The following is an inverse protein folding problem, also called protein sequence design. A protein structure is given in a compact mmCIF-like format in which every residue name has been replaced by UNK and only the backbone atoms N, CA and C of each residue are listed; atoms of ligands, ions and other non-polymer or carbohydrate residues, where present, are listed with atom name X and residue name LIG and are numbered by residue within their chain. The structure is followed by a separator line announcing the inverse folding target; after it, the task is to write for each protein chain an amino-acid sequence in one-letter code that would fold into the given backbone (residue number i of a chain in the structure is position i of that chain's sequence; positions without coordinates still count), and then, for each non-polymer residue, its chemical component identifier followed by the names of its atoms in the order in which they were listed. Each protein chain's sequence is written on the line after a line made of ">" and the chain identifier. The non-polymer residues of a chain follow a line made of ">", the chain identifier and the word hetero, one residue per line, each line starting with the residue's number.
data_IF_671593086027
#
_entry.id   IF_671593086027
#
_cell.length_a   1.000
_cell.length_b   1.000
_cell.length_c   1.000
_cell.angle_alpha   90.00
_cell.angle_beta   90.00
_cell.angle_gamma   90.00
#
_symmetry.space_group_name_H-M   'P 1'
#
loop_
_entity.id
_entity.type
_entity.pdbx_description
1 polymer ?
#
# COMPACT_ATOMS: atom_id res chain seq x y z
N UNK A 1 -18.21 39.18 8.42
CA UNK A 1 -18.18 37.51 8.38
C UNK A 1 -16.84 37.00 7.92
N UNK A 2 -16.45 36.80 9.53
CA UNK A 2 -14.56 36.28 9.44
C UNK A 2 -14.75 34.87 8.72
N UNK A 3 -13.78 34.85 7.74
CA UNK A 3 -13.74 33.58 7.06
C UNK A 3 -12.38 32.51 8.28
N UNK A 4 -13.42 31.51 8.57
CA UNK A 4 -12.65 30.26 9.15
C UNK A 4 -11.87 29.87 8.17
N UNK A 5 -10.53 30.42 7.78
CA UNK A 5 -9.60 29.34 7.80
C UNK A 5 -9.34 27.84 8.49
N UNK A 6 -9.30 26.99 7.93
CA UNK A 6 -8.75 25.51 8.76
C UNK A 6 -7.19 25.81 9.46
N UNK A 7 -7.75 25.08 10.57
CA UNK A 7 -6.02 25.50 11.17
C UNK A 7 -4.94 24.74 10.99
N UNK A 8 -4.80 23.67 9.47
CA UNK A 8 -3.82 23.50 8.69
C UNK A 8 -3.66 24.51 7.77
N UNK A 9 -4.41 26.03 7.71
CA UNK A 9 -4.39 27.06 6.71
C UNK A 9 -3.71 27.92 7.22
N UNK A 10 -3.85 28.15 8.67
CA UNK A 10 -3.09 29.25 9.41
C UNK A 10 -2.13 29.47 10.00
N UNK A 11 -1.36 27.49 9.98
CA UNK A 11 -0.69 27.16 10.28
C UNK A 11 0.17 27.09 9.00
N UNK A 12 0.38 27.22 7.87
CA UNK A 12 1.12 27.33 7.17
C UNK A 12 1.43 28.73 6.64
N UNK A 13 0.34 29.82 6.75
CA UNK A 13 0.76 31.21 6.92
C UNK A 13 2.20 31.44 7.67
N UNK A 14 1.67 31.07 8.83
CA UNK A 14 2.42 31.12 9.93
C UNK A 14 4.10 30.47 9.78
N UNK A 15 4.84 30.10 8.85
CA UNK A 15 6.07 29.65 8.17
C UNK A 15 6.66 30.55 7.78
N UNK A 16 8.13 30.37 8.51
CA UNK A 16 9.20 31.56 7.96
C UNK A 16 9.55 30.61 7.12
N UNK A 17 10.07 31.63 5.68
CA UNK A 17 10.85 31.18 4.72
C UNK A 17 11.77 30.21 4.31
N UNK A 18 11.07 29.03 3.42
CA UNK A 18 11.32 27.64 3.37
C UNK A 18 12.87 27.96 3.21
N UNK A 19 13.48 27.68 3.73
CA UNK A 19 14.88 26.59 4.03
C UNK A 19 15.08 25.04 5.31
N UNK A 20 14.44 24.26 3.89
CA UNK A 20 14.54 22.79 5.07
C UNK A 20 13.26 23.18 6.01
N UNK A 21 12.26 22.52 5.60
CA UNK A 21 10.90 22.86 6.42
C UNK A 21 10.08 21.28 6.37
N UNK A 22 10.01 20.44 7.57
CA UNK A 22 9.21 19.83 7.69
C UNK A 22 7.92 20.56 7.79
N UNK A 23 7.30 18.86 7.26
CA UNK A 23 5.67 18.81 6.58
C UNK A 23 5.12 18.83 8.36
N UNK A 24 4.33 20.00 8.25
CA UNK A 24 3.20 20.13 9.62
C UNK A 24 2.65 18.52 9.71
N UNK A 25 2.98 18.42 11.15
CA UNK A 25 1.75 17.02 11.30
C UNK A 25 0.75 17.03 11.18
N UNK A 26 -0.23 17.90 10.58
CA UNK A 26 -1.97 17.62 10.34
C UNK A 26 -1.61 17.60 8.98
N UNK A 27 -0.19 18.21 7.97
CA UNK A 27 -0.08 18.03 6.79
C UNK A 27 0.28 16.34 6.37
N UNK A 28 1.31 15.73 7.44
CA UNK A 28 1.85 14.28 7.29
C UNK A 28 0.16 13.46 7.59
N UNK A 29 -0.01 13.66 7.94
CA UNK A 29 -1.35 13.02 8.35
C UNK A 29 -2.70 12.90 7.19
N UNK A 30 -2.30 13.90 6.83
CA UNK A 30 -3.46 14.44 5.58
C UNK A 30 -2.63 13.41 4.17
N UNK A 31 -1.30 13.44 3.92
CA UNK A 31 -0.85 13.02 2.72
C UNK A 31 -0.70 11.74 3.60
N UNK A 32 -0.81 11.02 4.00
CA UNK A 32 -1.46 9.88 4.45
C UNK A 32 -2.23 9.32 4.59
N UNK A 33 -3.24 9.94 4.50
CA UNK A 33 -5.01 9.56 4.44
C UNK A 33 -4.84 9.92 3.01
N UNK A 34 -4.51 10.38 2.31
CA UNK A 34 -4.81 10.72 0.38
C UNK A 34 -3.83 8.86 0.51
N UNK A 35 -2.74 8.75 0.74
CA UNK A 35 -1.85 7.57 0.56
C UNK A 35 -3.30 6.35 0.68
N UNK A 36 -3.91 6.18 1.65
CA UNK A 36 -5.01 5.02 2.11
C UNK A 36 -5.50 5.33 0.78
N UNK A 37 -6.23 6.24 0.34
CA UNK A 37 -7.08 6.63 -0.90
C UNK A 37 -6.55 6.45 -1.87
N UNK A 38 -5.50 6.18 -2.13
CA UNK A 38 -4.62 5.56 -3.42
C UNK A 38 -4.00 4.33 -3.86
N UNK A 39 -3.34 3.92 -2.41
CA UNK A 39 -2.70 2.62 -2.33
C UNK A 39 -4.13 1.19 -1.66
N UNK A 40 -4.19 0.34 -2.88
CA UNK A 40 -5.12 -1.07 -2.08
C UNK A 40 -4.50 -1.65 -1.23
N UNK A 41 -3.19 -1.95 -0.61
CA UNK A 41 -2.89 -2.19 0.82
C UNK A 41 -3.16 -1.52 1.83
N UNK A 42 -2.84 -0.41 1.57
CA UNK A 42 -3.48 0.85 2.77
C UNK A 42 -4.74 0.74 3.22
N UNK A 43 -5.75 0.58 1.94
CA UNK A 43 -7.11 0.27 1.91
C UNK A 43 -7.54 -0.52 2.79
N UNK A 44 -6.99 -1.97 2.43
CA UNK A 44 -7.61 -3.18 2.51
C UNK A 44 -6.98 -3.66 4.18
N UNK A 45 -6.05 -3.37 4.82
CA UNK A 45 -5.32 -3.44 6.14
C UNK A 45 -5.30 -2.02 6.99
N UNK A 46 -4.78 -2.45 8.35
CA UNK A 46 -4.93 -1.39 9.22
C UNK A 46 -3.42 -0.97 9.35
N UNK A 47 -3.13 0.14 9.45
CA UNK A 47 -2.12 0.76 10.32
C UNK A 47 -1.68 0.98 10.95
N UNK A 48 -0.57 1.16 11.76
CA UNK A 48 0.38 1.49 12.89
C UNK A 48 1.54 2.28 12.48
N UNK A 49 1.71 3.24 13.31
CA UNK A 49 2.75 4.21 13.57
C UNK A 49 3.92 3.27 13.84
N UNK A 50 5.13 3.03 12.87
CA UNK A 50 6.46 2.52 13.05
C UNK A 50 7.33 3.26 13.34
N UNK A 51 8.36 3.10 14.15
CA UNK A 51 9.52 4.23 14.46
C UNK A 51 10.51 3.87 13.43
N UNK A 52 11.62 4.66 13.41
CA UNK A 52 12.79 4.70 12.17
C UNK A 52 13.56 3.50 12.91
N UNK A 53 13.70 3.09 14.02
CA UNK A 53 14.14 1.75 14.43
C UNK A 53 14.02 0.17 13.41
N UNK A 54 12.78 0.77 13.42
CA UNK A 54 11.56 -0.71 12.80
C UNK A 54 10.68 -1.21 13.99
N UNK A 55 10.11 -2.20 13.75
CA UNK A 55 9.04 -2.47 14.90
C UNK A 55 9.39 -4.13 14.79
N UNK A 56 9.21 -4.69 16.01
CA UNK A 56 9.13 -6.48 16.17
C UNK A 56 7.64 -6.91 16.04
N UNK A 57 6.73 -7.59 15.64
CA UNK A 57 5.82 -8.40 15.38
C UNK A 57 6.05 -9.83 15.68
N UNK A 58 5.09 -10.59 16.57
CA UNK A 58 5.43 -11.71 16.97
C UNK A 58 3.90 -12.31 16.28
N UNK A 59 4.74 -13.37 15.63
CA UNK A 59 3.54 -14.43 15.84
C UNK A 59 3.40 -16.11 16.21
N UNK A 60 2.78 -15.92 17.36
CA UNK A 60 2.29 -17.14 17.53
C UNK A 60 1.37 -18.18 16.94
N UNK A 61 2.20 -19.25 17.11
CA UNK A 61 1.35 -20.13 16.05
C UNK A 61 1.65 -21.32 17.17
N UNK A 62 -0.19 -21.97 17.81
CA UNK A 62 -0.48 -22.89 18.66
C UNK A 62 -0.79 -24.17 17.79
N UNK A 63 0.34 -25.10 17.66
CA UNK A 63 -0.18 -26.57 16.92
C UNK A 63 -1.05 -27.72 17.91
N UNK A 64 -1.78 -28.29 17.01
CA UNK A 64 -3.01 -29.29 18.18
C UNK A 64 -4.43 -28.67 18.30
N UNK A 65 -5.03 -29.59 18.45
CA UNK A 65 -6.45 -29.20 19.07
C UNK A 65 -6.34 -28.95 20.98
N UNK A 66 -7.15 -28.50 20.91
CA UNK A 66 -7.87 -28.51 22.54
C UNK A 66 -8.11 -29.25 23.46
N UNK A 67 -8.14 -30.17 24.36
CA UNK A 67 -8.28 -31.71 24.48
C UNK A 67 -9.35 -31.35 26.12
N UNK A 68 -9.93 -32.12 25.61
CA UNK A 68 -11.31 -32.20 26.61
C UNK A 68 -10.97 -33.22 27.84
N UNK A 69 -10.70 -32.74 29.06
CA UNK A 69 -10.18 -33.80 30.17
C UNK A 69 -10.80 -34.10 30.99
N UNK A 70 -11.50 -35.38 31.75
CA UNK A 70 -11.89 -35.37 32.41
C UNK A 70 -11.64 -35.69 33.86
N UNK A 71 -12.15 -35.40 35.25
CA UNK A 71 -11.73 -35.28 36.48
C UNK A 71 -10.77 -36.29 36.48
N UNK A 72 -9.50 -36.20 37.22
CA UNK A 72 -8.30 -36.84 37.55
C UNK A 72 -7.02 -37.56 35.95
N UNK A 73 -8.17 -36.85 35.08
CA UNK A 73 -6.77 -37.47 33.70
C UNK A 73 -5.65 -36.61 33.63
N UNK A 74 -4.93 -37.04 32.82
CA UNK A 74 -3.47 -35.97 32.21
C UNK A 74 -3.95 -35.06 31.36
N UNK A 75 -3.88 -33.97 31.77
CA UNK A 75 -3.96 -32.87 30.59
C UNK A 75 -2.71 -33.49 29.17
N UNK A 76 -3.17 -33.25 27.82
CA UNK A 76 -1.90 -33.25 27.01
C UNK A 76 -1.02 -32.01 26.50
N UNK A 77 -0.15 -32.39 25.96
CA UNK A 77 0.90 -31.05 25.73
C UNK A 77 0.82 -30.81 24.49
N UNK A 78 0.33 -29.17 24.12
CA UNK A 78 0.39 -28.58 22.97
C UNK A 78 1.71 -28.20 22.69
N UNK A 79 2.06 -27.88 21.41
CA UNK A 79 3.31 -26.88 21.12
C UNK A 79 2.96 -25.97 20.53
N UNK A 80 3.94 -24.98 21.33
CA UNK A 80 3.86 -23.51 21.02
C UNK A 80 4.99 -22.59 19.87
N UNK A 81 4.85 -22.38 19.14
CA UNK A 81 6.18 -21.42 18.00
C UNK A 81 6.27 -20.24 18.25
N UNK A 82 7.07 -19.55 18.67
CA UNK A 82 6.49 -17.95 18.76
C UNK A 82 8.19 -17.41 17.88
N UNK A 83 7.55 -16.76 16.40
CA UNK A 83 8.18 -16.09 15.75
C UNK A 83 7.84 -15.01 15.67
N UNK A 84 9.36 -13.91 15.35
CA UNK A 84 9.07 -13.01 15.22
C UNK A 84 9.76 -12.13 13.85
N UNK A 85 9.09 -11.37 12.95
CA UNK A 85 9.39 -10.63 12.38
C UNK A 85 10.00 -8.98 12.59
N UNK A 86 10.71 -8.64 12.12
CA UNK A 86 11.20 -7.10 12.47
C UNK A 86 10.93 -6.56 10.98
N UNK A 87 9.88 -5.50 11.23
CA UNK A 87 9.46 -4.60 9.88
C UNK A 87 10.43 -3.46 9.96
N UNK A 88 11.02 -3.12 9.35
CA UNK A 88 11.85 -2.10 9.41
C UNK A 88 11.85 -0.99 7.96
N UNK A 89 11.36 0.40 8.18
CA UNK A 89 10.81 1.45 7.29
C UNK A 89 11.82 1.34 5.91
N UNK A 90 11.83 1.25 4.52
CA UNK A 90 11.98 1.56 3.17
C UNK A 90 11.78 3.21 3.35
N UNK A 91 12.78 3.43 2.58
CA UNK A 91 12.60 5.06 2.58
C UNK A 91 12.01 5.29 1.27
N UNK A 92 11.26 5.83 0.84
CA UNK A 92 10.31 6.53 -0.54
C UNK A 92 10.89 8.04 -0.32
N UNK A 93 11.19 8.36 -1.63
CA UNK A 93 11.67 9.77 -2.06
C UNK A 93 11.04 9.99 -3.88
N UNK A 94 10.30 11.32 -3.46
CA UNK A 94 9.89 11.51 -4.99
C UNK A 94 10.31 13.45 -4.94
N UNK A 95 11.17 13.65 -5.93
CA UNK A 95 11.54 14.71 -6.09
C UNK A 95 10.96 15.43 -7.52
N UNK A 96 10.25 16.83 -7.15
CA UNK A 96 10.07 17.40 -9.01
C UNK A 96 10.75 19.16 -8.61
N UNK A 97 10.66 19.08 -10.43
CA UNK A 97 11.43 20.52 -10.61
C UNK A 97 10.11 21.28 -10.84
N UNK A 98 10.46 22.58 -9.99
CA UNK A 98 9.53 23.63 -10.42
C UNK A 98 10.31 25.04 -10.83
N UNK A 99 9.55 25.69 -11.50
CA UNK A 99 10.02 27.45 -11.83
C UNK A 99 10.28 27.99 -10.54
N UNK A 100 11.33 29.19 -10.42
CA UNK A 100 11.95 29.33 -9.37
C UNK A 100 11.13 30.83 -8.68
N UNK A 101 9.94 31.04 -9.50
CA UNK A 101 8.60 31.28 -9.74
C UNK A 101 7.76 31.11 -8.76
N UNK A 102 8.33 29.88 -8.00
CA UNK A 102 7.42 29.15 -6.72
C UNK A 102 7.97 30.10 -5.45
N UNK A 103 9.35 30.63 -5.62
CA UNK A 103 9.81 31.23 -4.40
C UNK A 103 9.68 32.21 -4.41
N UNK A 104 9.23 33.02 -5.35
CA UNK A 104 9.26 34.21 -5.53
C UNK A 104 7.46 34.70 -5.87
N UNK A 105 6.54 34.08 -5.62
CA UNK A 105 5.58 34.42 -5.67
C UNK A 105 5.06 34.47 -4.03
N UNK A 106 3.73 35.12 -4.45
CA UNK A 106 2.95 35.06 -2.69
C UNK A 106 2.74 34.04 -1.64
N UNK A 107 2.54 34.23 -0.44
CA UNK A 107 2.85 33.23 0.27
C UNK A 107 1.70 32.22 -0.09
N UNK A 108 0.26 32.90 0.01
CA UNK A 108 -0.61 31.91 -0.20
C UNK A 108 -0.61 31.09 -1.68
N UNK A 109 0.12 31.70 -2.35
CA UNK A 109 0.37 30.70 -4.07
C UNK A 109 1.44 29.70 -3.83
N UNK A 110 2.23 30.18 -2.88
CA UNK A 110 3.36 28.73 -2.20
C UNK A 110 2.81 28.08 -1.70
N UNK A 111 1.26 28.23 -0.81
CA UNK A 111 1.00 27.04 -0.01
C UNK A 111 0.28 26.27 -0.93
N UNK A 112 -0.63 26.63 -2.04
CA UNK A 112 -1.61 25.97 -2.88
C UNK A 112 -0.31 25.29 -4.17
N UNK A 113 0.39 25.62 -3.92
CA UNK A 113 1.54 24.79 -4.45
C UNK A 113 2.21 23.55 -3.73
N UNK A 114 2.10 24.27 -2.75
CA UNK A 114 2.53 22.74 -1.70
C UNK A 114 1.53 21.68 -1.35
N UNK A 115 0.19 22.12 -1.66
CA UNK A 115 -0.88 21.60 -1.43
C UNK A 115 -1.21 20.87 -2.79
N UNK A 116 -1.02 20.87 -3.77
CA UNK A 116 -0.54 20.24 -5.09
C UNK A 116 0.45 19.32 -5.40
N UNK A 117 1.24 19.34 -4.62
CA UNK A 117 2.57 18.81 -4.28
C UNK A 117 2.36 17.58 -3.77
N UNK A 118 2.13 17.96 -2.33
CA UNK A 118 1.34 16.96 -1.53
C UNK A 118 0.80 16.26 -1.98
N UNK A 119 -0.47 16.70 -3.01
CA UNK A 119 -1.19 15.33 -3.47
C UNK A 119 -0.35 14.23 -4.21
N UNK A 120 0.43 15.00 -5.31
CA UNK A 120 0.71 14.45 -6.34
C UNK A 120 1.65 13.42 -5.35
N UNK A 121 2.19 13.66 -4.43
CA UNK A 121 3.62 13.11 -3.94
C UNK A 121 2.92 11.55 -2.77
N UNK A 122 1.37 11.93 -2.52
CA UNK A 122 0.34 10.97 -1.71
C UNK A 122 0.53 9.65 -2.95
N UNK A 123 -0.16 10.11 -4.67
CA UNK A 123 -0.51 9.71 -4.96
C UNK A 123 0.60 8.50 -5.49
N UNK A 124 1.84 9.29 -5.64
CA UNK A 124 2.91 8.84 -5.99
C UNK A 124 3.85 7.47 -5.27
N UNK A 125 3.25 7.60 -3.73
CA UNK A 125 4.11 6.88 -2.81
C UNK A 125 3.15 5.72 -2.83
N UNK A 126 1.29 6.00 -2.89
CA UNK A 126 0.94 5.05 -2.88
C UNK A 126 0.80 3.98 -3.73
N UNK A 127 1.07 4.32 -5.28
CA UNK A 127 1.87 3.52 -5.95
C UNK A 127 2.80 2.75 -5.75
N UNK A 128 3.56 3.43 -4.89
CA UNK A 128 5.09 3.03 -4.88
C UNK A 128 4.98 1.86 -3.88
N UNK A 129 4.23 2.81 -2.98
CA UNK A 129 4.58 1.23 -1.68
C UNK A 129 3.39 -0.25 -2.19
N UNK A 130 2.57 0.08 -2.76
CA UNK A 130 1.66 -1.39 -3.85
C UNK A 130 3.09 -1.68 -4.54
N UNK A 131 3.62 -1.69 -5.48
CA UNK A 131 4.39 -1.95 -6.20
C UNK A 131 5.20 -2.87 -4.68
N UNK A 132 5.69 -2.05 -4.70
CA UNK A 132 7.30 -3.00 -3.43
C UNK A 132 6.15 -4.14 -2.56
N UNK A 133 5.54 -3.72 -2.05
CA UNK A 133 4.80 -5.11 -1.05
C UNK A 133 3.95 -5.68 -1.86
N UNK A 134 3.36 -5.65 -3.24
CA UNK A 134 2.78 -6.66 -3.63
C UNK A 134 4.38 -7.23 -4.68
N UNK A 135 4.97 -6.45 -5.56
CA UNK A 135 5.87 -7.29 -6.37
C UNK A 135 6.80 -7.01 -6.06
N UNK A 136 7.75 -6.34 -5.27
CA UNK A 136 9.20 -6.96 -4.73
C UNK A 136 9.80 -5.69 -5.34
N UNK A 137 9.26 -4.78 -5.94
CA UNK A 137 10.08 -4.32 -7.45
C UNK A 137 10.36 -2.81 -7.11
N UNK A 138 11.49 -2.28 -7.58
CA UNK A 138 11.69 -1.26 -7.27
C UNK A 138 11.27 -0.25 -7.89
N UNK A 139 10.04 0.93 -7.64
CA UNK A 139 8.54 1.62 -8.39
C UNK A 139 9.64 2.02 -9.39
N UNK A 140 10.97 2.89 -9.66
CA UNK A 140 11.36 3.77 -10.67
C UNK A 140 11.66 3.26 -11.91
N UNK A 141 12.58 1.61 -11.78
CA UNK A 141 12.92 1.11 -12.56
C UNK A 141 12.06 -0.24 -12.67
N UNK A 142 11.10 -0.95 -11.91
CA UNK A 142 10.50 -2.09 -12.56
C UNK A 142 11.22 -2.87 -12.10
N UNK A 143 12.21 -2.90 -11.91
CA UNK A 143 13.33 -4.14 -11.37
C UNK A 143 13.07 -4.89 -10.25
N UNK A 144 13.71 -6.23 -9.85
CA UNK A 144 13.58 -7.20 -8.44
C UNK A 144 14.05 -6.39 -7.33
N UNK A 145 13.52 -5.91 -6.41
CA UNK A 145 13.99 -5.66 -5.41
C UNK A 145 14.44 -6.23 -4.48
N UNK A 146 15.83 -6.15 -3.58
CA UNK A 146 16.69 -7.17 -2.82
C UNK A 146 16.05 -7.73 -1.85
N UNK A 147 14.58 -7.02 -1.06
CA UNK A 147 13.78 -7.62 -0.58
C UNK A 147 12.20 -8.25 -1.18
N UNK A 148 12.44 -8.65 -2.34
CA UNK A 148 11.36 -9.68 -3.22
C UNK A 148 11.03 -10.95 -2.49
N UNK A 149 11.88 -11.48 -1.98
CA UNK A 149 12.47 -13.05 -1.66
C UNK A 149 11.54 -12.87 0.20
N UNK A 150 11.84 -12.12 0.19
CA UNK A 150 11.41 -11.86 1.85
C UNK A 150 10.70 -11.02 2.57
N UNK A 151 9.74 -9.99 1.64
CA UNK A 151 8.68 -8.75 2.22
C UNK A 151 7.67 -8.33 0.71
N UNK A 152 7.27 -9.40 -0.39
CA UNK A 152 6.36 -9.06 -1.16
C UNK A 152 5.44 -10.71 -1.21
N UNK A 153 4.32 -10.53 -1.93
CA UNK A 153 3.65 -11.09 -2.03
C UNK A 153 3.95 -12.16 -3.15
N UNK A 154 4.35 -11.21 -4.23
CA UNK A 154 4.75 -12.45 -5.25
C UNK A 154 6.08 -13.48 -4.58
N UNK A 155 6.74 -12.63 -3.75
CA UNK A 155 7.92 -13.47 -3.25
C UNK A 155 7.89 -14.72 -2.45
N UNK A 156 6.89 -14.38 -1.58
CA UNK A 156 6.75 -15.12 -0.16
C UNK A 156 4.94 -15.98 -0.35
N UNK A 157 4.09 -15.78 -1.36
CA UNK A 157 2.92 -16.01 -1.30
C UNK A 157 3.16 -17.21 -3.04
N UNK A 158 3.84 -18.26 -2.74
CA UNK A 158 4.21 -18.79 -3.76
C UNK A 158 3.45 -20.36 -3.74
N UNK A 159 2.76 -20.72 -2.71
CA UNK A 159 2.13 -22.21 -2.47
C UNK A 159 0.48 -21.72 -2.95
N UNK A 160 -0.32 -20.73 -2.60
CA UNK A 160 -1.63 -20.75 -2.42
C UNK A 160 -1.76 -19.57 -3.57
N UNK A 161 -1.86 -20.61 -5.39
CA UNK A 161 -1.44 -19.69 -6.66
C UNK A 161 -2.68 -20.69 -7.16
N UNK A 162 -3.78 -19.50 -7.84
CA UNK A 162 -4.93 -19.91 -8.49
C UNK A 162 -4.01 -19.60 -10.39
N UNK A 163 -4.71 -20.07 -11.12
CA UNK A 163 -4.31 -19.57 -12.62
C UNK A 163 -5.85 -18.94 -13.14
N UNK A 164 -6.01 -17.63 -13.49
CA UNK A 164 -6.36 -16.85 -13.85
C UNK A 164 -7.31 -17.35 -14.95
N UNK A 165 -8.10 -17.69 -15.06
CA UNK A 165 -9.24 -17.91 -16.08
C UNK A 165 -10.44 -17.27 -16.28
N UNK A 166 -10.54 -16.11 -17.35
CA UNK A 166 -11.34 -14.99 -17.77
C UNK A 166 -12.41 -15.20 -18.13
N UNK A 167 -13.36 -16.62 -18.06
CA UNK A 167 -14.27 -17.16 -18.07
C UNK A 167 -14.97 -17.36 -16.91
N UNK A 168 -14.05 -17.80 -15.73
CA UNK A 168 -14.52 -18.24 -14.50
C UNK A 168 -13.93 -17.59 -13.45
N UNK A 169 -13.76 -15.98 -13.56
CA UNK A 169 -13.65 -15.31 -12.62
C UNK A 169 -13.52 -15.61 -10.94
N UNK A 170 -15.15 -15.23 -10.82
CA UNK A 170 -15.91 -15.86 -9.69
C UNK A 170 -15.19 -16.98 -8.58
N UNK A 171 -15.20 -18.15 -9.55
CA UNK A 171 -14.55 -19.25 -9.59
C UNK A 171 -13.01 -19.32 -9.01
N UNK A 172 -12.34 -18.48 -9.64
CA UNK A 172 -10.71 -18.47 -8.86
C UNK A 172 -10.89 -17.52 -7.88
N UNK A 173 -11.74 -16.83 -7.93
CA UNK A 173 -11.75 -16.26 -6.31
C UNK A 173 -11.79 -16.84 -5.29
N UNK A 174 -13.39 -17.71 -5.73
CA UNK A 174 -13.64 -18.77 -4.79
C UNK A 174 -12.24 -19.82 -4.36
N UNK A 175 -11.51 -20.31 -5.41
CA UNK A 175 -10.78 -20.92 -4.91
C UNK A 175 -9.46 -20.97 -4.33
N UNK A 176 -9.16 -19.31 -4.30
CA UNK A 176 -8.53 -18.93 -3.38
C UNK A 176 -8.69 -18.46 -2.12
N UNK A 177 -9.94 -18.18 -1.97
CA UNK A 177 -10.59 -18.14 -0.89
C UNK A 177 -10.64 -19.75 -0.46
N UNK A 178 -10.58 -20.15 -0.57
CA UNK A 178 -10.84 -22.15 0.08
C UNK A 178 -9.22 -21.70 0.27
N UNK A 179 -8.61 -21.80 -0.47
CA UNK A 179 -6.83 -21.91 -0.06
C UNK A 179 -6.44 -21.66 1.01
N UNK A 180 -7.30 -19.79 1.37
CA UNK A 180 -6.92 -19.72 2.86
C UNK A 180 -7.36 -20.16 3.86
N UNK A 181 -8.70 -20.19 3.62
CA UNK A 181 -9.66 -20.98 4.70
C UNK A 181 -8.97 -21.98 4.80
N UNK A 182 -8.45 -23.04 4.09
CA UNK A 182 -8.17 -24.63 4.31
C UNK A 182 -6.85 -24.62 5.22
N UNK A 183 -6.09 -23.42 5.51
CA UNK A 183 -4.85 -22.87 5.93
C UNK A 183 -5.41 -22.23 7.51
N UNK A 184 -6.55 -22.65 7.99
CA UNK A 184 -7.25 -22.19 9.01
C UNK A 184 -7.77 -20.38 8.99
N UNK A 185 -7.16 -19.77 7.91
CA UNK A 185 -7.21 -18.02 8.28
C UNK A 185 -8.70 -17.60 8.10
N UNK A 186 -9.03 -16.73 8.41
CA UNK A 186 -9.77 -15.95 8.01
C UNK A 186 -9.77 -14.96 6.64
N UNK A 187 -10.54 -14.78 5.55
CA UNK A 187 -10.28 -13.76 4.54
C UNK A 187 -11.10 -12.38 5.16
N UNK A 188 -10.27 -11.41 5.24
CA UNK A 188 -10.56 -10.00 5.67
C UNK A 188 -10.53 -8.91 4.66
N UNK A 189 -10.10 -9.12 3.41
CA UNK A 189 -10.13 -8.45 2.03
C UNK A 189 -9.34 -9.05 1.20
N UNK A 190 -10.21 -8.28 -0.27
CA UNK A 190 -9.70 -8.94 -1.43
C UNK A 190 -9.26 -7.51 -2.23
N UNK A 191 -8.03 -7.58 -3.20
CA UNK A 191 -8.10 -6.76 -3.83
C UNK A 191 -7.61 -7.12 -5.33
N UNK A 192 -8.02 -6.69 -6.70
CA UNK A 192 -8.44 -6.87 -7.75
C UNK A 192 -7.93 -6.04 -8.57
N UNK A 193 -7.18 -6.79 -10.18
CA UNK A 193 -7.03 -5.59 -11.11
C UNK A 193 -8.16 -5.29 -11.82
N UNK A 194 -8.38 -4.13 -12.65
CA UNK A 194 -9.49 -3.45 -13.17
C UNK A 194 -9.83 -4.75 -14.09
N UNK A 195 -9.22 -4.93 -14.40
CA UNK A 195 -9.46 -6.29 -15.88
C UNK A 195 -10.70 -7.49 -15.31
N UNK A 196 -9.84 -7.92 -13.55
CA UNK A 196 -10.69 -8.83 -12.89
C UNK A 196 -12.41 -7.77 -12.99
N UNK A 197 -12.22 -6.60 -12.35
CA UNK A 197 -13.45 -5.90 -12.05
C UNK A 197 -14.80 -6.02 -13.45
N UNK A 198 -13.79 -5.90 -14.34
CA UNK A 198 -14.21 -6.32 -15.98
C UNK A 198 -15.35 -7.39 -16.43
N UNK A 199 -14.19 -8.10 -15.84
CA UNK A 199 -14.67 -9.94 -16.47
C UNK A 199 -15.73 -9.88 -15.28
N UNK A 200 -15.81 -9.74 -13.97
CA UNK A 200 -16.76 -10.17 -12.93
C UNK A 200 -18.03 -9.52 -13.32
N UNK A 201 -17.93 -7.63 -13.70
CA UNK A 201 -19.41 -7.21 -14.58
C UNK A 201 -19.67 -7.91 -16.01
N UNK A 202 -19.37 -8.91 -16.55
CA UNK A 202 -19.52 -9.70 -17.20
C UNK A 202 -20.61 -11.30 -17.45
N UNK A 203 -20.32 -11.42 -15.83
CA UNK A 203 -21.01 -12.39 -15.42
C UNK A 203 -22.62 -12.82 -15.41
N UNK A 204 -22.92 -13.27 -16.53
CA UNK A 204 -24.54 -13.62 -16.53
C UNK A 204 -25.14 -14.81 -16.27
N UNK A 205 -26.25 -15.04 -15.48
CA UNK A 205 -26.95 -16.57 -15.35
C UNK A 205 -28.29 -16.53 -15.66
N UNK A 206 -28.70 -17.05 -16.58
CA UNK A 206 -30.06 -16.86 -17.00
C UNK A 206 -30.13 -15.49 -17.99
N UNK A 207 -29.13 -14.73 -18.55
CA UNK A 207 -29.68 -13.38 -18.64
C UNK A 207 -29.60 -12.09 -17.73
N UNK A 208 -29.06 -12.50 -16.72
CA UNK A 208 -29.13 -11.69 -15.27
C UNK A 208 -27.36 -11.73 -14.93
N UNK A 209 -26.91 -10.33 -14.61
CA UNK A 209 -25.94 -10.24 -14.85
C UNK A 209 -25.74 -10.20 -12.81
N UNK A 210 -24.90 -11.51 -12.48
CA UNK A 210 -24.50 -11.85 -10.93
C UNK A 210 -23.79 -10.52 -10.20
N UNK A 211 -22.81 -9.71 -10.25
CA UNK A 211 -22.21 -8.86 -10.21
C UNK A 211 -22.57 -7.04 -10.73
N UNK A 212 -23.46 -6.59 -11.06
CA UNK A 212 -23.52 -5.36 -11.58
C UNK A 212 -23.39 -4.32 -10.86
N UNK A 213 -22.54 -4.19 -9.77
CA UNK A 213 -21.73 -3.15 -9.30
C UNK A 213 -20.38 -2.82 -9.48
N UNK A 214 -19.68 -3.78 -10.78
CA UNK A 214 -18.86 -3.96 -10.85
C UNK A 214 -18.28 -3.39 -12.27
N UNK A 215 -20.23 -3.06 -12.71
CA UNK A 215 -20.15 -2.06 -14.08
C UNK A 215 -19.44 -0.65 -13.83
N UNK A 216 -19.01 -0.32 -15.52
CA UNK A 216 -18.35 1.53 -15.94
C UNK A 216 -17.85 1.45 -14.97
N UNK A 217 -16.64 0.35 -14.55
CA UNK A 217 -15.43 0.47 -14.26
C UNK A 217 -15.44 0.87 -12.55
N UNK A 218 -16.58 0.95 -12.18
CA UNK A 218 -16.75 1.30 -10.59
C UNK A 218 -16.20 -0.08 -9.89
N UNK A 219 -16.53 0.25 -8.36
CA UNK A 219 -16.33 -1.33 -7.68
C UNK A 219 -16.64 -0.93 -6.29
N UNK A 220 -17.38 -1.82 -5.51
CA UNK A 220 -18.02 -1.33 -4.29
C UNK A 220 -16.86 -1.05 -3.17
N UNK A 221 -17.09 -0.79 -2.07
CA UNK A 221 -15.90 -0.48 -1.31
C UNK A 221 -16.14 -1.91 0.07
N UNK A 222 -16.73 -2.88 -0.21
CA UNK A 222 -16.64 -4.11 0.34
C UNK A 222 -17.24 -5.49 -1.02
N UNK A 223 -17.20 -6.70 -0.53
CA UNK A 223 -17.44 -7.75 -1.58
C UNK A 223 -18.25 -8.49 -0.19
N UNK A 224 -18.79 -8.71 -0.27
CA UNK A 224 -19.57 -9.46 0.97
C UNK A 224 -19.11 -9.01 2.13
N UNK A 225 -17.96 -9.84 3.35
CA UNK A 225 -17.95 -9.31 3.84
C UNK A 225 -16.38 -8.84 4.13
N UNK A 226 -16.07 -8.97 2.96
CA UNK A 226 -14.40 -8.93 2.76
C UNK A 226 -14.36 -7.20 2.12
N UNK A 227 -13.11 -6.21 2.71
CA UNK A 227 -12.80 -5.17 2.77
C UNK A 227 -12.31 -5.40 0.46
N UNK A 228 -12.53 -4.65 -0.02
CA UNK A 228 -12.37 -4.40 -1.41
C UNK A 228 -11.91 -3.34 -2.00
N UNK A 229 -10.27 -3.48 -2.59
CA UNK A 229 -9.72 -2.44 -3.47
C UNK A 229 -9.56 -2.89 -4.90
N UNK A 230 -10.19 -1.90 -5.93
CA UNK A 230 -10.00 -2.23 -7.93
C UNK A 230 -8.76 -1.62 -7.98
N UNK A 231 -7.15 -1.91 -8.32
CA UNK A 231 -6.41 -0.70 -8.46
C UNK A 231 -5.38 -1.54 -9.49
N UNK A 232 -4.85 -0.81 -10.62
CA UNK A 232 -3.80 -0.89 -11.42
C UNK A 232 -2.96 -1.42 -11.01
N UNK A 233 -1.82 -1.37 -9.77
CA UNK A 233 -1.15 -1.51 -9.35
C UNK A 233 -0.72 -3.48 -9.11
N UNK A 234 -2.01 -4.02 -8.70
CA UNK A 234 -2.72 -5.54 -9.02
C UNK A 234 -1.56 -6.39 -9.89
N UNK A 235 -2.19 -5.42 -11.05
CA UNK A 235 -1.83 -5.92 -12.34
C UNK A 235 -0.39 -5.68 -13.31
N UNK A 236 0.50 -5.25 -12.34
CA UNK A 236 1.81 -5.16 -12.63
C UNK A 236 2.67 -6.39 -13.31
N UNK A 237 3.09 -6.37 -14.35
CA UNK A 237 3.97 -7.24 -14.86
C UNK A 237 5.27 -7.28 -14.16
N UNK A 238 5.45 -9.02 -13.89
CA UNK A 238 7.15 -8.77 -12.77
C UNK A 238 7.84 -9.02 -13.84
N UNK A 239 9.01 -9.66 -13.95
CA UNK A 239 10.06 -9.44 -15.01
C UNK A 239 9.55 -11.21 -15.51
N UNK A 240 9.08 -12.43 -14.90
CA UNK A 240 8.72 -13.32 -15.61
C UNK A 240 7.87 -12.99 -16.63
N UNK A 241 6.79 -11.57 -16.30
CA UNK A 241 5.84 -11.57 -17.67
C UNK A 241 4.77 -12.00 -16.55
N UNK A 242 4.21 -12.63 -15.92
CA UNK A 242 3.25 -12.98 -14.91
C UNK A 242 2.79 -11.35 -14.32
N UNK A 243 1.45 -12.07 -14.11
CA UNK A 243 -0.22 -10.08 -13.93
C UNK A 243 -0.44 -10.76 -12.55
N UNK A 244 -0.70 -10.97 -11.39
CA UNK A 244 -1.45 -10.65 -10.41
C UNK A 244 -2.93 -10.04 -11.04
N UNK A 245 -3.94 -11.19 -10.76
CA UNK A 245 -5.30 -10.76 -11.25
C UNK A 245 -6.25 -10.04 -9.75
N UNK A 246 -5.97 -11.28 -8.86
CA UNK A 246 -6.24 -10.80 -7.66
C UNK A 246 -5.19 -11.07 -5.96
N UNK A 247 -5.23 -10.61 -5.52
CA UNK A 247 -4.45 -10.91 -3.81
C UNK A 247 -6.35 -10.71 -3.10
N UNK A 248 -6.01 -12.07 -2.03
CA UNK A 248 -7.27 -12.19 -1.44
C UNK A 248 -6.44 -12.61 0.03
N UNK A 249 -6.72 -12.58 1.03
CA UNK A 249 -6.26 -13.03 2.58
C UNK A 249 -6.86 -12.02 3.44
N UNK A 250 -6.12 -12.46 4.49
CA UNK A 250 -6.26 -11.83 6.16
C UNK A 250 -5.32 -10.80 6.36
N UNK A 251 -5.45 -9.58 5.41
CA UNK A 251 -4.43 -8.25 5.72
C UNK A 251 -5.18 -7.38 7.27
N UNK A 252 -5.72 -7.79 7.96
CA UNK A 252 -6.23 -7.39 9.01
C UNK A 252 -5.10 -8.16 10.27
N UNK A 253 -4.87 -9.08 10.07
CA UNK A 253 -3.93 -9.87 11.05
C UNK A 253 -2.65 -10.18 10.68
N UNK A 254 -2.46 -10.50 9.76
CA UNK A 254 -1.59 -11.13 8.83
C UNK A 254 -0.26 -10.31 7.90
N UNK A 255 -1.42 -9.19 8.00
CA UNK A 255 -0.50 -7.53 7.00
C UNK A 255 -0.30 -7.05 7.48
N UNK A 256 1.25 -6.24 8.15
CA UNK A 256 1.12 -4.93 8.74
C UNK A 256 1.90 -3.89 8.28
N UNK A 257 1.40 -2.55 8.55
CA UNK A 257 2.42 -1.77 7.64
C UNK A 257 2.11 0.02 8.71
N UNK A 258 3.11 0.37 8.47
CA UNK A 258 2.93 1.56 8.89
C UNK A 258 4.00 2.80 8.53
N UNK A 259 4.01 4.08 8.90
CA UNK A 259 5.40 4.99 8.50
C UNK A 259 5.38 5.76 9.84
N UNK A 260 7.15 6.43 9.40
CA UNK A 260 7.42 7.15 10.29
C UNK A 260 6.51 9.08 10.66
N UNK A 261 6.14 9.05 12.04
CA UNK A 261 5.70 10.47 12.09
C UNK A 261 5.94 11.67 11.04
N UNK A 262 7.68 12.05 10.46
CA UNK A 262 7.85 12.86 9.99
C UNK A 262 7.86 12.90 8.57
N UNK A 263 7.49 13.07 7.25
CA UNK A 263 7.68 13.84 6.21
C UNK A 263 8.74 14.77 5.62
N UNK A 264 9.99 14.69 5.44
CA UNK A 264 10.73 15.86 5.46
C UNK A 264 10.72 16.47 3.95
N UNK A 265 10.60 17.79 4.07
CA UNK A 265 10.44 18.49 2.58
C UNK A 265 11.90 19.18 2.39
N UNK A 266 11.94 18.67 1.21
CA UNK A 266 13.47 20.14 0.90
C UNK A 266 13.29 20.76 -0.41
N UNK A 267 13.58 21.92 0.01
CA UNK A 267 13.96 22.78 -0.81
C UNK A 267 15.16 23.03 -1.77
N UNK A 268 15.42 22.73 -2.93
CA UNK A 268 16.96 22.79 -3.14
C UNK A 268 16.58 23.40 -4.09
N UNK A 269 17.70 24.64 -4.30
CA UNK A 269 18.05 25.79 -5.32
C UNK A 269 19.11 25.63 -5.83
N UNK A 270 20.26 25.02 -6.16
CA UNK A 270 21.45 24.78 -6.42
C UNK A 270 21.45 23.28 -6.99
N UNK A 271 22.54 23.06 -8.00
CA UNK A 271 22.91 21.80 -8.44
C UNK A 271 22.13 21.33 -9.70
N UNK A 272 22.20 20.09 -9.39
CA UNK A 272 21.15 18.71 -10.37
C UNK A 272 21.05 17.61 -9.55
N UNK A 273 20.23 17.54 -8.47
CA UNK A 273 19.65 16.78 -7.72
C UNK A 273 18.96 15.40 -8.42
N UNK A 274 18.47 15.39 -9.42
CA UNK A 274 17.78 14.29 -10.02
C UNK A 274 18.44 14.03 -11.32
N UNK A 275 20.39 14.21 -11.46
CA UNK A 275 21.22 13.56 -12.27
C UNK A 275 20.62 14.01 -14.11
N UNK A 276 19.87 14.92 -14.47
CA UNK A 276 19.65 15.07 -15.15
C UNK A 276 20.73 16.09 -16.74
N UNK A 277 21.80 16.43 -16.07
CA UNK A 277 22.55 17.14 -16.66
C UNK A 277 21.94 18.80 -16.72
N UNK A 278 21.28 19.31 -16.05
CA UNK A 278 20.55 20.71 -16.00
C UNK A 278 20.84 21.09 -14.18
N UNK A 279 22.13 21.91 -14.22
CA UNK A 279 22.06 22.71 -12.73
C UNK A 279 20.75 23.72 -12.93
N UNK A 280 20.09 23.91 -11.68
CA UNK A 280 18.65 24.33 -11.20
C UNK A 280 18.97 25.21 -11.73
N UNK A 281 20.27 26.54 -11.09
CA UNK A 281 20.21 27.59 -11.11
C UNK A 281 20.21 27.96 -12.47
N UNK A 282 20.75 27.62 -13.16
CA UNK A 282 21.08 27.78 -14.50
C UNK A 282 19.96 28.19 -15.52
N UNK A 283 18.72 27.25 -15.14
CA UNK A 283 17.59 27.28 -15.87
C UNK A 283 16.26 27.93 -14.93
N UNK A 284 16.67 28.69 -13.89
CA UNK A 284 15.71 29.42 -12.70
C UNK A 284 14.50 28.18 -12.59
N UNK A 285 15.53 27.12 -12.30
CA UNK A 285 14.25 25.97 -11.01
C UNK A 285 14.89 26.12 -9.79
N UNK A 286 13.76 25.59 -9.29
CA UNK A 286 14.15 24.53 -8.07
C UNK A 286 13.52 23.30 -7.89
N UNK A 287 14.23 22.52 -6.97
CA UNK A 287 13.53 20.80 -6.73
C UNK A 287 13.07 20.79 -5.35
N UNK A 288 11.55 20.56 -5.29
CA UNK A 288 10.86 19.93 -4.32
C UNK A 288 11.10 18.55 -3.87
N UNK A 289 11.53 18.20 -2.64
CA UNK A 289 12.19 16.60 -2.58
C UNK A 289 11.10 16.48 -1.52
N UNK A 290 10.76 15.43 -1.57
CA UNK A 290 9.77 14.92 0.08
C UNK A 290 10.47 13.13 -0.01
N UNK A 291 10.36 13.21 1.32
CA UNK A 291 10.51 11.75 2.03
C UNK A 291 9.46 10.53 2.92
N UNK A 292 9.18 9.99 2.36
CA UNK A 292 8.38 9.19 3.30
C UNK A 292 9.17 7.65 3.45
N UNK A 293 9.09 7.41 4.80
CA UNK A 293 9.51 5.93 4.92
C UNK A 293 8.56 5.08 5.69
N UNK A 294 8.29 4.46 4.98
CA UNK A 294 7.23 3.29 5.12
C UNK A 294 7.95 1.78 5.37
N UNK A 295 7.24 1.17 5.63
CA UNK A 295 7.53 -0.13 6.47
C UNK A 295 5.97 -1.06 6.23
N UNK A 296 7.00 -2.24 6.19
CA UNK A 296 5.40 -3.37 5.56
C UNK A 296 6.18 -4.88 6.67
N UNK A 297 5.00 -5.75 6.38
CA UNK A 297 5.79 -7.17 6.77
C UNK A 297 4.07 -8.17 6.37
N UNK A 298 4.37 -9.34 5.54
CA UNK A 298 3.37 -10.08 5.79
C UNK A 298 4.30 -11.22 6.73
N UNK A 299 3.00 -11.18 7.92
CA UNK A 299 3.74 -12.39 8.86
C UNK A 299 3.55 -13.90 8.54
N UNK A 300 2.29 -13.83 7.68
CA UNK A 300 2.47 -14.79 7.52
C UNK A 300 2.32 -15.54 6.23
N UNK A 301 2.66 -16.12 5.00
CA UNK A 301 2.53 -16.56 3.34
C UNK A 301 1.09 -17.03 3.30
N UNK A 302 0.53 -18.15 4.49
CA UNK A 302 -0.36 -18.97 4.14
C UNK A 302 -1.69 -18.44 4.41
N UNK A 303 -1.70 -17.16 4.64
CA UNK A 303 -2.82 -16.61 5.11
C UNK A 303 -3.43 -15.70 3.73
N UNK A 304 -2.30 -15.89 2.77
CA UNK A 304 -3.29 -14.95 1.61
C UNK A 304 -2.27 -16.23 0.53
N UNK A 305 -3.22 -15.85 -0.93
CA UNK A 305 -3.79 -16.37 -1.92
C UNK A 305 -3.89 -15.42 -3.01
N UNK A 306 -3.21 -16.22 -4.34
CA UNK A 306 -2.87 -14.82 -5.34
C UNK A 306 -3.70 -15.46 -6.46
N UNK A 307 -4.66 -14.60 -7.41
CA UNK A 307 -5.01 -15.09 -8.50
C UNK A 307 -3.87 -14.81 -9.71
N UNK A 308 -3.17 -15.57 -10.73
CA UNK A 308 -1.98 -15.46 -11.27
C UNK A 308 -3.07 -15.67 -12.79
N UNK A 309 -2.31 -14.41 -13.22
CA UNK A 309 -2.26 -14.81 -15.21
C UNK A 309 -0.87 -14.84 -15.76
N UNK A 310 -0.69 -16.26 -16.00
CA UNK A 310 0.51 -16.30 -16.86
C UNK A 310 0.78 -15.39 -18.51
#
# INVERSE_FOLDING_TARGET
>A
MEEHGTAIERRIEDMPALKSVEFPKELVKEVMSKVKGHSSLAKVSSQKPIPFSGTEEFIFNLEGNAQIVGEGEKKGAGQATLESKVIKPLKFVYQARVSDEFINCSEEKQVDYLKLFSEGFAKKIATAFDLAAMHGVEPKSMADASFKATNSFDGLVTDNLVTYDATKVDDNIDDAIQMVTANESDVTGLVIAPATGQALAKITVNGVRQYPEFRFGQAPDYFFEMTLDKNKTVSTKNETGAEDMAITGDFENFFKWGYTENIPLEVIEYGDPDQTGRDLKAYNEVCLRAEAYIGWGILDASAFARVVKE
#
